data_IF_441259653590
#
_entry.id   IF_441259653590
#
_cell.length_a   1.000
_cell.length_b   1.000
_cell.length_c   1.000
_cell.angle_alpha   90.00
_cell.angle_beta   90.00
_cell.angle_gamma   90.00
#
_symmetry.space_group_name_H-M   'P 1'
#
loop_
_entity.id
_entity.type
_entity.pdbx_description
1 polymer ?
#
# COMPACT_ATOMS: atom_id res chain seq x y z
N UNK A 1 27.75 24.70 -69.89
CA UNK A 1 28.23 24.43 -68.61
C UNK A 1 27.07 25.18 -67.34
N UNK A 2 26.10 24.57 -66.45
CA UNK A 2 25.08 25.24 -65.90
C UNK A 2 25.94 25.23 -64.38
N UNK A 3 25.58 26.62 -63.96
CA UNK A 3 26.19 26.58 -62.57
C UNK A 3 24.54 26.70 -61.97
N UNK A 4 24.74 25.73 -60.91
CA UNK A 4 23.19 25.45 -59.88
C UNK A 4 23.54 26.48 -58.82
N UNK A 5 22.71 26.76 -58.48
CA UNK A 5 22.64 28.00 -57.26
C UNK A 5 21.89 27.04 -56.35
N UNK A 6 21.82 26.00 -55.16
CA UNK A 6 21.37 25.73 -54.11
C UNK A 6 20.77 26.36 -53.54
N UNK A 7 19.81 27.12 -52.99
CA UNK A 7 18.71 28.05 -52.31
C UNK A 7 18.61 26.99 -50.81
N UNK A 8 19.21 27.13 -50.01
CA UNK A 8 18.89 26.40 -48.38
C UNK A 8 17.38 27.05 -48.18
N UNK A 9 16.44 26.37 -48.12
CA UNK A 9 15.03 26.39 -47.70
C UNK A 9 15.42 26.23 -45.95
N UNK A 10 15.59 27.55 -45.18
CA UNK A 10 15.67 26.90 -43.78
C UNK A 10 14.01 26.99 -43.19
N UNK A 11 13.49 25.50 -43.23
CA UNK A 11 12.36 25.29 -42.63
C UNK A 11 11.97 25.74 -41.21
N UNK A 12 12.26 26.72 -40.72
CA UNK A 12 11.70 27.02 -38.92
C UNK A 12 10.42 26.12 -38.76
N UNK A 13 11.24 24.72 -38.29
CA UNK A 13 10.19 24.03 -37.39
C UNK A 13 9.51 24.90 -35.98
N UNK A 14 8.33 25.83 -36.02
CA UNK A 14 7.84 26.11 -35.22
C UNK A 14 7.18 24.77 -33.84
N UNK A 15 8.45 24.87 -32.97
CA UNK A 15 7.81 24.20 -32.03
C UNK A 15 7.02 24.80 -31.31
N UNK A 16 5.16 24.13 -31.41
CA UNK A 16 4.32 24.74 -30.87
C UNK A 16 4.68 24.18 -29.63
N UNK A 17 5.02 25.02 -28.34
CA UNK A 17 4.11 24.80 -27.30
C UNK A 17 3.08 24.27 -26.88
N UNK A 18 2.28 23.40 -26.99
CA UNK A 18 1.07 22.98 -26.46
C UNK A 18 1.72 23.21 -24.98
N UNK A 19 1.38 24.05 -24.56
CA UNK A 19 0.75 23.99 -23.06
C UNK A 19 -0.06 22.87 -22.55
N UNK A 20 0.70 21.90 -22.01
CA UNK A 20 0.15 20.89 -21.50
C UNK A 20 -0.66 21.31 -20.38
N UNK A 21 -1.89 21.80 -20.44
CA UNK A 21 -2.95 22.62 -19.26
C UNK A 21 -2.61 21.12 -18.11
N UNK A 22 -2.40 21.33 -17.27
CA UNK A 22 -2.20 20.58 -16.34
C UNK A 22 -3.46 19.96 -15.92
N UNK A 23 -3.93 18.73 -15.97
CA UNK A 23 -5.09 18.53 -15.49
C UNK A 23 -5.75 18.74 -14.73
N UNK A 24 -6.84 19.19 -14.13
CA UNK A 24 -7.46 19.42 -13.02
C UNK A 24 -7.82 18.53 -11.78
N UNK A 25 -7.66 17.18 -12.34
CA UNK A 25 -8.10 15.98 -11.65
C UNK A 25 -7.64 14.40 -12.27
N UNK A 26 -7.72 13.73 -11.74
CA UNK A 26 -8.07 12.65 -12.64
C UNK A 26 -9.59 11.67 -12.78
N UNK A 27 -9.41 11.03 -14.07
CA UNK A 27 -10.24 10.33 -14.46
C UNK A 27 -10.44 8.88 -14.01
N UNK A 28 -11.24 8.35 -13.65
CA UNK A 28 -10.83 6.83 -13.94
C UNK A 28 -11.65 6.04 -14.30
N UNK A 29 -11.88 5.34 -15.87
CA UNK A 29 -12.29 4.95 -16.29
C UNK A 29 -12.36 3.46 -16.75
N UNK A 30 -13.26 2.80 -16.01
CA UNK A 30 -13.56 1.05 -15.50
C UNK A 30 -14.50 0.04 -16.27
N UNK A 31 -13.77 -0.98 -16.25
CA UNK A 31 -14.22 -2.17 -16.81
C UNK A 31 -14.46 -3.32 -15.34
N UNK A 32 -15.15 -4.21 -15.57
CA UNK A 32 -15.54 -4.64 -14.16
C UNK A 32 -16.17 -6.13 -15.05
N UNK A 33 -15.57 -7.18 -14.79
CA UNK A 33 -16.02 -8.74 -15.36
C UNK A 33 -16.38 -9.46 -14.14
N UNK A 34 -16.91 -10.45 -14.21
CA UNK A 34 -17.73 -11.14 -13.55
C UNK A 34 -18.88 -10.38 -12.64
N UNK A 35 -19.25 -9.12 -12.87
CA UNK A 35 -20.24 -8.51 -12.16
C UNK A 35 -21.16 -7.64 -13.33
N UNK A 36 -21.82 -7.60 -13.43
CA UNK A 36 -22.77 -6.98 -14.67
C UNK A 36 -23.64 -5.58 -13.95
N UNK A 37 -23.49 -5.42 -12.92
CA UNK A 37 -24.07 -3.97 -11.95
C UNK A 37 -23.76 -3.78 -11.18
N UNK A 38 -24.00 -2.77 -10.66
CA UNK A 38 -22.94 -2.64 -9.20
C UNK A 38 -23.07 -1.03 -8.81
N UNK A 39 -21.82 -0.70 -7.79
CA UNK A 39 -21.61 0.84 -7.45
C UNK A 39 -19.72 0.49 -7.63
N UNK A 40 -19.23 1.56 -7.84
CA UNK A 40 -18.08 1.76 -7.78
C UNK A 40 -17.75 3.34 -6.56
N UNK A 41 -16.89 3.79 -5.93
CA UNK A 41 -17.01 4.15 -4.99
C UNK A 41 -15.27 4.37 -4.54
N UNK A 42 -14.77 6.00 -4.60
CA UNK A 42 -13.44 6.55 -4.35
C UNK A 42 -13.56 7.15 -3.07
N UNK A 43 -12.54 7.07 -1.94
CA UNK A 43 -11.99 7.51 -1.32
C UNK A 43 -11.10 7.82 -0.90
N UNK A 44 -10.92 9.18 -0.15
CA UNK A 44 -9.52 9.49 0.29
C UNK A 44 -8.83 8.69 1.92
N UNK A 45 -8.04 8.78 2.36
CA UNK A 45 -7.39 8.19 3.03
C UNK A 45 -7.89 8.81 4.59
N UNK A 46 -8.78 9.48 4.87
CA UNK A 46 -9.41 9.82 5.90
C UNK A 46 -11.25 8.99 5.45
N UNK A 47 -11.52 8.59 4.62
CA UNK A 47 -12.63 7.89 4.05
C UNK A 47 -13.23 9.03 3.78
N UNK A 48 -13.13 10.07 3.26
CA UNK A 48 -14.20 10.93 2.85
C UNK A 48 -14.18 10.74 0.98
N UNK A 49 -15.35 10.43 1.13
CA UNK A 49 -15.92 10.27 -0.52
C UNK A 49 -15.72 11.12 -1.22
N UNK A 50 -14.74 10.98 -2.20
CA UNK A 50 -14.11 11.79 -3.66
C UNK A 50 -15.46 12.10 -4.43
N UNK A 51 -16.04 10.12 -4.86
CA UNK A 51 -17.22 10.39 -6.38
C UNK A 51 -17.42 8.81 -5.68
N UNK A 52 -18.13 8.97 -6.17
CA UNK A 52 -18.95 7.35 -6.27
C UNK A 52 -20.32 7.26 -7.70
N UNK A 53 -20.34 6.44 -8.47
CA UNK A 53 -20.76 6.16 -9.65
C UNK A 53 -21.63 4.61 -9.48
N UNK A 54 -22.77 4.25 -10.00
CA UNK A 54 -23.19 3.11 -10.22
C UNK A 54 -22.87 2.45 -11.65
N UNK A 55 -22.89 1.69 -12.11
CA UNK A 55 -22.20 0.62 -13.42
C UNK A 55 -23.06 -0.09 -13.68
N UNK A 56 -24.06 -0.06 -14.63
CA UNK A 56 -24.29 -1.27 -15.61
C UNK A 56 -23.72 -2.09 -16.75
N UNK A 57 -23.76 -2.97 -16.69
CA UNK A 57 -22.75 -3.67 -18.22
C UNK A 57 -21.43 -3.50 -17.70
N UNK A 58 -20.97 -3.60 -16.44
CA UNK A 58 -19.39 -3.98 -15.76
C UNK A 58 -18.59 -2.47 -15.97
N UNK A 59 -19.58 -1.13 -16.81
CA UNK A 59 -18.46 -0.17 -17.16
C UNK A 59 -18.94 0.84 -16.19
N UNK A 60 -17.72 1.93 -16.08
CA UNK A 60 -17.93 2.72 -14.78
C UNK A 60 -16.80 3.96 -14.83
N UNK A 61 -17.49 4.61 -14.94
CA UNK A 61 -16.46 6.72 -15.10
C UNK A 61 -16.45 7.47 -13.56
N UNK A 62 -15.30 6.84 -12.89
CA UNK A 62 -15.20 8.04 -11.72
C UNK A 62 -14.37 9.12 -11.98
N UNK A 63 -14.46 10.51 -11.04
CA UNK A 63 -13.55 11.52 -11.49
C UNK A 63 -13.20 12.32 -9.73
N UNK A 64 -12.39 12.93 -9.65
CA UNK A 64 -11.97 13.13 -8.49
C UNK A 64 -10.41 14.15 -9.05
N UNK A 65 -10.42 15.00 -7.92
CA UNK A 65 -8.91 15.85 -7.94
C UNK A 65 -8.11 15.83 -6.42
N UNK A 66 -7.17 15.63 -6.67
CA UNK A 66 -6.07 15.61 -5.71
C UNK A 66 -5.01 16.54 -5.53
N UNK A 67 -4.73 17.72 -4.47
CA UNK A 67 -3.72 18.68 -4.73
C UNK A 67 -2.30 18.40 -5.13
N UNK A 68 -2.52 17.43 -4.02
CA UNK A 68 -0.75 16.56 -4.57
C UNK A 68 -1.03 15.04 -4.88
N UNK A 69 -0.06 14.47 -5.32
CA UNK A 69 -0.18 12.85 -5.49
C UNK A 69 -0.18 11.72 -4.19
N UNK A 70 -1.37 10.89 -3.86
CA UNK A 70 -1.90 10.59 -2.53
C UNK A 70 -1.91 9.26 -2.89
N UNK A 71 -2.24 8.19 -2.23
CA UNK A 71 -3.51 7.26 -1.81
C UNK A 71 -4.93 7.77 -2.30
N UNK A 72 -4.92 6.64 -2.50
CA UNK A 72 -7.08 6.66 -2.56
C UNK A 72 -7.47 5.38 -1.97
N UNK A 73 -8.46 5.00 -1.86
CA UNK A 73 -9.04 3.83 -2.01
C UNK A 73 -10.45 3.60 -3.01
N UNK A 74 -10.62 2.76 -3.81
CA UNK A 74 -11.49 2.41 -4.95
C UNK A 74 -12.22 0.80 -4.51
N UNK A 75 -13.31 1.18 -4.21
CA UNK A 75 -14.30 -0.01 -3.88
C UNK A 75 -15.59 -0.63 -5.06
N UNK A 76 -15.55 -1.68 -5.50
CA UNK A 76 -16.35 -2.23 -6.23
C UNK A 76 -17.19 -2.90 -5.41
N UNK A 77 -18.63 -3.10 -5.58
CA UNK A 77 -19.69 -3.73 -4.79
C UNK A 77 -20.54 -4.50 -6.12
N UNK A 78 -21.52 -5.47 -5.47
CA UNK A 78 -22.66 -5.51 -6.49
C UNK A 78 -24.07 -4.73 -5.60
N UNK A 79 -24.80 -5.32 -6.18
CA UNK A 79 -26.77 -4.86 -5.72
C UNK A 79 -26.99 -4.93 -4.46
N UNK A 80 -26.20 -5.99 -3.80
CA UNK A 80 -26.61 -5.98 -2.49
C UNK A 80 -25.52 -5.46 -1.47
N UNK A 81 -24.56 -4.67 -1.87
CA UNK A 81 -23.57 -4.35 -0.80
C UNK A 81 -22.75 -5.20 -0.72
N UNK A 82 -22.29 -6.60 -1.53
CA UNK A 82 -21.52 -7.48 -1.05
C UNK A 82 -20.31 -6.39 -1.92
N UNK A 83 -18.88 -6.57 -1.30
CA UNK A 83 -17.93 -6.18 -1.62
C UNK A 83 -16.77 -7.09 -2.45
N UNK A 84 -17.10 -6.44 -3.44
CA UNK A 84 -16.35 -7.29 -4.41
C UNK A 84 -13.96 -7.08 -4.93
N UNK A 85 -14.29 -5.87 -4.64
CA UNK A 85 -12.92 -5.04 -4.35
C UNK A 85 -12.59 -4.06 -3.86
N UNK A 86 -11.26 -4.02 -3.10
CA UNK A 86 -10.50 -2.57 -2.31
C UNK A 86 -9.19 -2.60 -3.05
N UNK A 87 -8.86 -1.69 -3.32
CA UNK A 87 -7.46 -1.57 -4.16
C UNK A 87 -7.00 -0.01 -3.57
N UNK A 88 -5.88 -0.07 -3.21
CA UNK A 88 -5.45 1.11 -2.85
C UNK A 88 -4.23 1.34 -3.76
N UNK A 89 -4.24 3.15 -4.00
CA UNK A 89 -4.18 3.28 -5.26
C UNK A 89 -3.42 4.77 -4.98
N UNK A 90 -2.35 4.85 -5.48
CA UNK A 90 -1.50 6.21 -5.55
C UNK A 90 -1.90 7.05 -6.74
N UNK A 91 -2.99 7.87 -6.56
CA UNK A 91 -2.97 8.64 -7.41
C UNK A 91 -2.46 9.82 -7.95
N UNK A 92 -2.38 10.18 -9.25
CA UNK A 92 -1.90 11.46 -9.70
C UNK A 92 -3.26 11.97 -10.57
N UNK A 93 -3.30 13.33 -10.72
CA UNK A 93 -4.93 13.73 -11.83
C UNK A 93 -4.00 13.54 -13.30
N UNK A 94 -4.46 12.85 -13.53
CA UNK A 94 -4.60 12.01 -14.97
C UNK A 94 -5.68 11.05 -15.67
N UNK A 95 -5.80 10.55 -16.94
CA UNK A 95 -6.92 9.52 -16.70
C UNK A 95 -6.03 8.47 -16.46
N UNK A 96 -6.42 7.07 -15.61
CA UNK A 96 -6.23 6.03 -15.45
C UNK A 96 -7.35 5.38 -16.04
N UNK A 97 -6.85 4.36 -16.36
CA UNK A 97 -8.10 3.09 -16.71
C UNK A 97 -7.82 1.88 -15.51
N UNK A 98 -8.83 1.02 -15.03
CA UNK A 98 -8.99 -0.10 -14.21
C UNK A 98 -9.66 -0.63 -14.87
N UNK A 99 -9.21 -2.28 -14.37
CA UNK A 99 -9.72 -3.48 -15.18
C UNK A 99 -9.86 -4.05 -13.90
N UNK A 100 -11.26 -4.38 -13.93
CA UNK A 100 -11.49 -5.43 -12.06
C UNK A 100 -12.31 -7.03 -13.03
N UNK A 101 -11.37 -7.80 -12.39
CA UNK A 101 -11.72 -8.78 -12.34
C UNK A 101 -12.21 -9.50 -11.02
N UNK A 102 -13.96 -9.84 -10.66
CA UNK A 102 -14.65 -9.73 -9.77
C UNK A 102 -14.31 -10.97 -8.66
N UNK A 103 -14.20 -12.14 -10.34
CA UNK A 103 -14.07 -13.43 -9.62
C UNK A 103 -12.68 -13.48 -8.99
N UNK A 104 -11.79 -13.08 -9.71
CA UNK A 104 -10.34 -13.18 -9.19
C UNK A 104 -10.02 -12.17 -7.96
N UNK A 105 -10.98 -11.35 -7.59
CA UNK A 105 -10.76 -9.93 -6.57
C UNK A 105 -9.57 -9.28 -7.03
N UNK A 106 -9.52 -9.22 -8.22
CA UNK A 106 -8.29 -8.70 -8.71
C UNK A 106 -8.33 -7.27 -9.15
N UNK A 107 -8.21 -5.64 -9.15
CA UNK A 107 -7.45 -4.68 -10.00
C UNK A 107 -6.65 -4.02 -10.69
N UNK A 108 -6.50 -4.40 -11.59
CA UNK A 108 -5.10 -3.86 -12.82
C UNK A 108 -5.39 -2.14 -12.95
N UNK A 109 -4.49 -1.23 -12.45
CA UNK A 109 -4.35 -0.08 -13.03
C UNK A 109 -3.65 0.20 -14.12
N UNK A 110 -4.27 0.97 -15.34
CA UNK A 110 -3.26 0.84 -16.57
C UNK A 110 -3.16 2.35 -17.04
N UNK A 111 -1.83 2.77 -17.30
CA UNK A 111 -1.48 4.33 -17.05
C UNK A 111 -1.48 5.25 -16.18
N UNK A 112 -1.36 4.37 -15.14
CA UNK A 112 -0.86 4.93 -13.83
C UNK A 112 0.35 4.66 -13.33
N UNK A 113 0.98 5.79 -14.30
CA UNK A 113 2.71 5.53 -13.92
C UNK A 113 2.96 5.84 -12.62
N UNK A 114 2.47 6.39 -12.04
CA UNK A 114 2.71 6.96 -10.41
C UNK A 114 2.87 5.40 -9.92
N UNK A 115 1.35 4.48 -10.05
CA UNK A 115 1.11 3.45 -8.84
C UNK A 115 2.15 2.53 -9.54
N UNK A 116 2.21 2.71 -10.75
CA UNK A 116 3.22 1.53 -11.17
C UNK A 116 4.52 1.50 -10.90
N UNK A 117 5.14 2.82 -10.90
CA UNK A 117 6.38 3.03 -9.92
C UNK A 117 6.71 2.90 -8.61
N UNK A 118 5.16 3.11 -7.58
CA UNK A 118 5.29 2.82 -6.06
C UNK A 118 5.45 1.35 -6.19
N UNK A 119 4.53 0.49 -6.84
CA UNK A 119 4.36 -0.94 -7.16
C UNK A 119 6.07 -1.52 -7.35
N UNK A 120 6.69 -1.16 -8.34
CA UNK A 120 7.78 -1.31 -8.74
C UNK A 120 8.66 -1.22 -7.74
N UNK A 121 8.54 -0.20 -6.77
CA UNK A 121 9.67 0.60 -5.25
C UNK A 121 8.87 -1.07 -4.06
N UNK A 122 7.93 -1.27 -3.63
CA UNK A 122 7.48 -2.36 -3.17
C UNK A 122 7.93 -3.49 -3.40
N UNK A 123 8.10 -4.37 -5.11
CA UNK A 123 8.62 -5.42 -5.48
C UNK A 123 10.31 -5.38 -4.86
N UNK A 124 10.97 -3.92 -5.14
CA UNK A 124 12.19 -3.88 -5.33
C UNK A 124 12.67 -4.05 -3.55
N UNK A 125 12.14 -3.69 -2.94
CA UNK A 125 11.80 -3.45 -1.31
C UNK A 125 11.98 -5.25 -0.63
N UNK A 126 10.73 -5.74 -1.53
CA UNK A 126 10.86 -7.41 -1.07
C UNK A 126 11.99 -7.98 -1.50
N UNK A 127 12.70 -8.04 -2.61
CA UNK A 127 13.57 -8.65 -3.65
C UNK A 127 15.15 -8.38 -2.72
N UNK A 128 15.16 -7.18 -1.78
CA UNK A 128 17.00 -7.06 -1.16
C UNK A 128 16.49 -7.33 0.03
N UNK A 129 17.96 -8.19 0.36
CA UNK A 129 18.52 -9.03 1.69
C UNK A 129 18.58 -8.28 2.67
N UNK A 130 18.39 -7.05 2.55
CA UNK A 130 18.69 -6.23 3.97
C UNK A 130 17.36 -6.25 4.87
N UNK A 131 16.31 -6.47 3.95
CA UNK A 131 15.05 -6.70 4.27
C UNK A 131 14.80 -8.17 4.95
N UNK A 132 15.18 -8.85 4.80
CA UNK A 132 14.93 -10.27 5.89
C UNK A 132 16.45 -10.06 6.97
N UNK A 133 17.13 -9.34 6.75
CA UNK A 133 17.87 -8.68 7.82
C UNK A 133 17.56 -7.94 8.73
N UNK A 134 16.57 -7.23 8.65
CA UNK A 134 15.70 -6.04 9.55
C UNK A 134 14.28 -7.04 10.27
N UNK A 135 14.14 -7.79 9.48
CA UNK A 135 13.10 -9.11 10.11
C UNK A 135 13.69 -9.82 11.25
N UNK A 136 15.20 -10.53 10.79
CA UNK A 136 16.23 -11.19 11.50
C UNK A 136 16.20 -10.41 12.96
N UNK A 137 16.98 -9.39 13.06
CA UNK A 137 16.81 -8.40 14.09
C UNK A 137 15.64 -7.93 14.74
N UNK A 138 14.59 -7.73 14.36
CA UNK A 138 13.25 -7.50 15.32
C UNK A 138 13.09 -9.11 15.75
N UNK A 139 13.65 -10.19 15.31
CA UNK A 139 13.16 -11.24 15.93
C UNK A 139 14.85 -11.50 17.25
N UNK A 140 15.90 -11.16 17.07
CA UNK A 140 16.32 -10.82 18.15
C UNK A 140 16.66 -9.68 18.89
N UNK A 141 15.82 -8.76 18.92
CA UNK A 141 15.43 -7.80 20.03
C UNK A 141 14.04 -8.31 20.98
N UNK A 142 13.46 -9.15 20.02
CA UNK A 142 12.24 -9.57 20.91
C UNK A 142 12.82 -11.01 21.88
N UNK A 143 13.66 -11.93 21.54
CA UNK A 143 14.01 -12.64 22.41
C UNK A 143 15.20 -12.06 23.39
N UNK A 144 16.09 -10.91 23.28
CA UNK A 144 16.97 -10.22 24.35
C UNK A 144 15.79 -9.52 25.35
N UNK A 145 14.39 -8.91 24.88
CA UNK A 145 13.81 -8.48 25.49
C UNK A 145 13.30 -9.35 26.19
N UNK A 146 12.98 -10.66 26.12
CA UNK A 146 12.20 -12.15 26.53
C UNK A 146 13.32 -12.40 27.84
N UNK A 147 13.94 -12.30 27.21
CA UNK A 147 15.44 -12.61 28.53
C UNK A 147 15.96 -11.79 29.44
N UNK A 148 15.31 -10.94 29.25
CA UNK A 148 15.84 -9.41 30.17
C UNK A 148 17.53 -8.99 29.53
N UNK A 149 18.21 -9.64 28.66
CA UNK A 149 19.30 -9.31 28.39
C UNK A 149 19.47 -7.67 28.10
N UNK A 150 19.32 -7.18 28.76
CA UNK A 150 19.61 -5.80 28.33
C UNK A 150 21.15 -5.03 27.34
N UNK A 151 22.17 -5.94 27.74
CA UNK A 151 23.30 -5.32 26.56
C UNK A 151 23.17 -5.83 25.05
N UNK A 152 22.50 -7.08 25.15
CA UNK A 152 22.18 -7.61 23.48
C UNK A 152 21.32 -7.03 22.87
N UNK A 153 19.86 -6.53 24.06
CA UNK A 153 18.95 -5.51 23.28
C UNK A 153 19.19 -4.02 22.93
N UNK A 154 20.35 -3.79 23.32
CA UNK A 154 20.90 -2.18 23.07
C UNK A 154 21.76 -2.15 22.32
N UNK A 155 22.52 -3.29 22.00
CA UNK A 155 23.33 -3.82 20.41
C UNK A 155 22.61 -4.14 19.22
N UNK A 156 21.13 -4.67 19.67
CA UNK A 156 20.30 -5.37 18.39
C UNK A 156 19.32 -3.83 18.15
N UNK A 157 19.36 -3.32 19.22
CA UNK A 157 18.64 -1.64 18.27
C UNK A 157 19.57 -0.97 17.88
N UNK A 158 20.71 -0.86 17.91
CA UNK A 158 21.68 -0.05 17.21
C UNK A 158 21.86 -0.36 15.80
N UNK A 159 21.81 -1.75 15.93
CA UNK A 159 21.99 -2.52 14.71
C UNK A 159 20.86 -2.58 13.67
N UNK A 160 19.68 -2.67 14.03
CA UNK A 160 18.45 -2.73 13.66
C UNK A 160 18.51 -0.72 12.85
N UNK A 161 18.49 0.05 14.02
CA UNK A 161 18.43 1.18 13.42
C UNK A 161 19.42 1.41 12.34
N UNK A 162 20.72 1.03 11.72
CA UNK A 162 21.47 1.37 11.24
C UNK A 162 21.22 0.19 9.96
N UNK A 163 20.61 -0.94 9.94
CA UNK A 163 19.91 -1.55 8.70
C UNK A 163 18.62 -1.11 8.38
N UNK A 164 17.44 -0.29 8.99
CA UNK A 164 16.18 0.38 8.22
C UNK A 164 17.14 1.79 7.74
N UNK A 165 18.22 2.43 7.98
CA UNK A 165 18.56 3.36 7.35
C UNK A 165 19.21 3.00 6.09
N UNK A 166 19.81 1.64 6.07
CA UNK A 166 20.49 0.70 5.07
C UNK A 166 19.21 0.76 4.00
N UNK A 167 18.30 0.49 4.65
CA UNK A 167 16.84 -0.06 3.85
C UNK A 167 16.23 0.63 2.92
N UNK A 168 15.98 2.18 3.84
CA UNK A 168 15.73 3.66 2.83
C UNK A 168 17.08 3.63 1.91
N UNK A 169 18.60 3.81 1.86
CA UNK A 169 19.14 4.28 0.84
C UNK A 169 19.60 3.08 0.23
N UNK A 170 19.09 2.24 0.32
CA UNK A 170 18.81 1.29 -0.90
C UNK A 170 17.62 1.68 -2.09
N UNK A 171 16.75 1.73 -1.27
CA UNK A 171 15.53 2.22 -1.63
C UNK A 171 15.51 3.96 -2.51
N UNK A 172 16.58 4.54 -2.03
CA UNK A 172 16.36 6.05 -3.08
C UNK A 172 17.93 6.28 -3.71
N UNK A 173 18.32 4.65 -4.00
CA UNK A 173 19.45 4.27 -4.90
C UNK A 173 18.72 3.29 -6.20
N UNK A 174 17.48 2.98 -5.99
CA UNK A 174 17.30 1.91 -7.10
C UNK A 174 16.80 2.68 -8.38
N UNK A 175 16.48 4.08 -8.32
CA UNK A 175 16.13 5.08 -9.62
C UNK A 175 16.62 6.52 -9.32
N UNK A 176 17.40 7.36 -10.98
CA UNK A 176 18.22 7.99 -10.53
C UNK A 176 17.60 9.36 -10.07
N UNK A 177 16.01 9.73 -10.21
CA UNK A 177 15.13 10.21 -9.60
C UNK A 177 14.48 9.82 -8.51
N UNK A 178 14.91 9.13 -7.37
CA UNK A 178 13.81 9.17 -6.09
C UNK A 178 13.69 10.20 -5.36
N UNK A 179 15.08 10.98 -4.68
CA UNK A 179 15.39 12.05 -4.27
C UNK A 179 13.69 13.21 -4.82
N UNK A 180 13.21 12.99 -6.00
CA UNK A 180 11.92 14.09 -6.33
C UNK A 180 10.91 13.06 -6.98
N UNK A 181 10.73 11.74 -6.29
CA UNK A 181 9.78 10.97 -6.86
C UNK A 181 8.44 10.89 -5.71
N UNK A 182 7.07 11.40 -6.15
CA UNK A 182 6.33 10.94 -5.23
C UNK A 182 6.00 9.40 -4.86
N UNK A 183 6.37 8.43 -5.38
CA UNK A 183 6.22 7.11 -5.13
C UNK A 183 7.50 6.61 -4.21
N UNK A 184 8.72 7.08 -4.22
CA UNK A 184 9.69 7.11 -3.16
C UNK A 184 9.30 7.39 -2.03
N UNK A 185 8.82 8.71 -1.83
CA UNK A 185 8.01 9.51 -0.70
C UNK A 185 7.33 9.01 -0.05
N UNK A 186 6.28 8.11 -0.52
CA UNK A 186 5.02 7.51 -0.15
C UNK A 186 6.03 6.37 0.49
N UNK A 187 6.79 5.60 -0.31
CA UNK A 187 6.83 3.86 0.36
C UNK A 187 7.50 4.40 1.47
N UNK A 188 8.67 5.69 1.43
CA UNK A 188 9.93 5.85 2.50
C UNK A 188 9.11 6.67 4.02
N UNK A 189 7.65 6.96 3.46
CA UNK A 189 6.86 7.74 4.46
C UNK A 189 6.45 6.19 5.30
N UNK A 190 5.45 5.35 4.53
CA UNK A 190 5.31 3.67 5.00
C UNK A 190 6.17 3.38 5.55
N UNK A 191 7.68 3.31 5.39
CA UNK A 191 8.41 2.58 5.71
C UNK A 191 8.90 3.00 7.57
N UNK A 192 8.68 4.60 7.56
CA UNK A 192 9.35 4.95 8.49
C UNK A 192 8.26 5.97 9.67
N UNK A 193 7.10 5.86 8.95
CA UNK A 193 5.92 6.40 9.91
C UNK A 193 5.86 6.30 11.25
N UNK A 194 6.60 4.52 12.08
CA UNK A 194 6.86 3.80 13.37
C UNK A 194 7.64 4.71 13.96
N UNK A 195 8.82 4.83 13.23
CA UNK A 195 10.06 5.24 13.63
C UNK A 195 10.11 6.64 14.15
N UNK A 196 11.73 6.36 15.35
CA UNK A 196 12.00 7.68 15.96
C UNK A 196 12.00 8.85 14.99
N UNK A 197 12.30 10.20 15.66
CA UNK A 197 12.49 11.35 14.76
C UNK A 197 13.50 11.21 14.47
N UNK A 198 14.92 10.62 15.00
CA UNK A 198 15.97 10.77 14.26
C UNK A 198 16.25 9.64 12.75
N UNK A 199 15.61 8.65 12.61
CA UNK A 199 15.07 7.89 11.30
C UNK A 199 14.39 8.53 9.93
N UNK A 200 13.44 9.14 10.96
CA UNK A 200 12.96 10.11 9.76
C UNK A 200 13.42 11.29 9.56
N UNK A 201 14.16 12.24 10.23
CA UNK A 201 15.13 12.76 9.96
C UNK A 201 16.36 13.11 8.58
N UNK A 202 16.59 11.69 8.86
CA UNK A 202 17.46 10.44 8.07
C UNK A 202 16.86 10.27 6.52
N UNK A 203 15.93 9.34 6.63
CA UNK A 203 14.86 9.42 5.48
C UNK A 203 14.95 10.93 4.54
N UNK A 204 13.86 12.03 5.45
CA UNK A 204 13.92 13.28 4.87
C UNK A 204 15.36 13.44 4.18
N UNK A 205 16.32 13.41 4.81
CA UNK A 205 17.71 13.77 4.03
C UNK A 205 17.93 13.15 3.01
N UNK A 206 17.49 12.24 2.16
CA UNK A 206 17.57 11.74 0.78
C UNK A 206 17.10 12.18 -0.20
N UNK A 207 16.26 13.44 0.42
CA UNK A 207 15.15 13.84 -0.74
C UNK A 207 15.78 15.22 -0.87
N UNK A 208 15.83 15.55 -2.28
CA UNK A 208 15.97 16.87 -2.41
C UNK A 208 15.12 17.94 -1.82
N UNK A 209 15.96 19.14 -1.57
CA UNK A 209 15.50 19.90 -0.21
C UNK A 209 14.26 20.98 -0.89
N UNK A 210 14.23 21.07 -2.74
CA UNK A 210 13.58 21.72 -3.26
C UNK A 210 12.13 21.01 -3.68
N UNK A 211 12.65 19.61 -3.16
CA UNK A 211 11.24 18.79 -3.24
C UNK A 211 9.76 19.22 -2.57
N UNK A 212 8.64 20.49 -3.09
CA UNK A 212 8.34 20.48 -1.57
C UNK A 212 7.03 20.29 -2.20
N UNK A 213 6.54 19.85 -2.72
CA UNK A 213 5.56 19.19 -3.65
C UNK A 213 4.75 18.06 -3.68
N UNK A 214 5.09 17.60 -2.27
CA UNK A 214 4.95 15.68 -1.44
C UNK A 214 4.22 15.66 -0.84
N UNK A 215 3.14 14.75 -1.00
CA UNK A 215 2.03 14.82 0.35
C UNK A 215 2.69 14.01 1.61
N UNK A 216 3.27 12.59 1.29
CA UNK A 216 3.93 12.00 1.96
C UNK A 216 5.33 12.31 2.52
N UNK A 217 6.01 13.37 1.62
CA UNK A 217 7.54 14.01 2.38
C UNK A 217 7.24 14.72 3.06
N UNK A 218 5.99 15.84 2.87
CA UNK A 218 5.45 16.72 3.55
C UNK A 218 4.86 16.57 5.01
N UNK A 219 4.04 15.33 4.86
CA UNK A 219 3.78 14.57 6.00
C UNK A 219 4.65 14.05 7.08
N UNK A 220 5.97 13.75 6.57
CA UNK A 220 7.00 13.20 7.75
C UNK A 220 7.91 14.59 8.48
N UNK A 221 8.33 15.52 7.00
CA UNK A 221 8.59 16.91 8.01
C UNK A 221 7.71 17.48 9.11
N UNK A 222 6.74 17.49 9.15
CA UNK A 222 5.03 17.84 10.20
C UNK A 222 5.36 17.26 10.71
N UNK A 223 6.03 15.59 11.34
CA UNK A 223 5.72 14.41 12.08
C UNK A 223 7.44 15.24 13.18
N UNK A 224 8.22 15.25 12.46
CA UNK A 224 9.94 15.58 12.89
C UNK A 224 9.52 16.96 13.45
N UNK A 225 9.17 18.07 12.99
CA UNK A 225 9.03 19.37 13.59
C UNK A 225 8.11 19.56 14.83
N UNK A 226 6.75 18.24 15.03
CA UNK A 226 6.37 18.66 16.39
C UNK A 226 6.88 17.41 16.86
N UNK A 227 8.62 17.40 16.57
CA UNK A 227 9.05 16.80 17.70
C UNK A 227 8.76 15.25 18.33
N UNK A 228 8.61 14.56 16.81
CA UNK A 228 8.12 13.42 17.47
C UNK A 228 6.86 13.30 18.06
N UNK A 229 6.19 14.55 18.49
CA UNK A 229 4.91 14.52 19.20
C UNK A 229 3.80 13.77 18.02
N UNK A 230 3.29 12.38 18.53
CA UNK A 230 2.33 12.35 17.66
C UNK A 230 0.92 13.24 17.91
N UNK A 231 0.69 13.06 16.66
CA UNK A 231 -0.63 13.83 16.56
C UNK A 231 -1.43 13.24 17.29
N UNK A 232 -2.04 14.01 18.58
CA UNK A 232 -2.82 13.17 19.44
C UNK A 232 -3.86 12.33 19.13
N UNK A 233 -3.96 11.54 18.90
CA UNK A 233 -4.72 10.35 18.64
C UNK A 233 -4.70 8.75 19.40
N UNK A 234 -4.75 9.31 21.08
CA UNK A 234 -3.67 8.04 22.18
C UNK A 234 -4.98 6.64 21.16
N UNK A 235 -4.10 5.81 21.70
CA UNK A 235 -5.18 4.60 21.23
C UNK A 235 -4.81 3.95 19.97
N UNK A 236 -4.04 3.70 19.53
CA UNK A 236 -3.80 3.07 18.34
C UNK A 236 -2.80 1.79 18.07
N UNK A 237 -3.38 0.82 17.18
CA UNK A 237 -2.99 -0.67 17.31
C UNK A 237 -1.09 -0.43 17.22
N UNK A 238 -0.98 0.40 16.25
CA UNK A 238 0.52 0.79 15.94
C UNK A 238 1.21 1.21 16.84
N UNK A 239 1.39 1.51 18.15
CA UNK A 239 2.27 1.59 19.37
C UNK A 239 1.43 0.85 20.40
N UNK A 240 0.67 -0.34 19.99
CA UNK A 240 -0.01 -0.32 21.76
C UNK A 240 -0.76 -2.15 21.41
N UNK A 241 -0.87 -2.35 20.51
CA UNK A 241 -0.94 -4.29 19.93
C UNK A 241 -0.39 -4.57 19.29
N UNK A 242 0.65 -6.07 19.85
CA UNK A 242 1.47 -6.69 19.64
C UNK A 242 0.60 -8.08 17.99
N UNK A 243 0.58 -7.18 17.30
CA UNK A 243 -0.45 -7.59 16.00
C UNK A 243 0.78 -8.31 15.14
N UNK A 244 1.93 -8.46 15.50
CA UNK A 244 2.90 -9.33 14.78
C UNK A 244 2.74 -10.83 14.79
N UNK A 245 3.04 -11.73 13.70
CA UNK A 245 2.52 -13.18 13.69
C UNK A 245 1.91 -13.40 12.90
N UNK A 246 2.00 -14.81 12.91
CA UNK A 246 0.65 -15.61 12.26
C UNK A 246 -0.29 -15.73 12.64
N UNK A 247 -1.69 -15.80 11.74
CA UNK A 247 -2.82 -15.87 12.11
C UNK A 247 -3.00 -16.61 11.11
N UNK A 248 -4.33 -17.60 11.77
CA UNK A 248 -5.50 -18.62 10.98
C UNK A 248 -6.31 -18.71 10.95
N UNK A 249 -7.65 -19.49 10.41
CA UNK A 249 -8.76 -18.94 10.64
C UNK A 249 -9.32 -20.18 8.76
N UNK A 250 -10.39 -20.00 9.04
CA UNK A 250 -11.05 -21.02 7.53
C UNK A 250 -11.96 -19.85 7.58
N UNK A 251 -12.20 -19.16 6.36
CA UNK A 251 -12.78 -18.38 6.13
C UNK A 251 -14.18 -19.25 4.83
N UNK A 252 -15.50 -18.37 4.59
CA UNK A 252 -16.93 -19.15 3.94
C UNK A 252 -15.95 -18.97 2.28
N UNK A 253 -16.52 -19.78 1.72
CA UNK A 253 -16.12 -20.11 -0.05
C UNK A 253 -17.13 -19.80 -0.85
N UNK A 254 -17.60 -19.83 -2.25
CA UNK A 254 -18.60 -19.26 -2.70
C UNK A 254 -18.79 -21.00 -3.16
N UNK A 255 -17.96 -21.82 -3.74
CA UNK A 255 -18.27 -22.96 -4.73
C UNK A 255 -17.15 -24.12 -3.69
N UNK A 256 -16.87 -23.77 -2.29
CA UNK A 256 -15.87 -25.35 -2.06
C UNK A 256 -16.45 -24.85 -0.45
N UNK A 257 -15.80 -26.21 0.41
CA UNK A 257 -16.53 -25.99 1.85
C UNK A 257 -15.85 -25.11 2.54
N UNK A 258 -14.26 -23.87 2.28
CA UNK A 258 -13.69 -23.01 2.65
C UNK A 258 -12.76 -22.99 2.12
N UNK A 259 -12.24 -21.65 2.96
CA UNK A 259 -10.27 -21.30 2.56
C UNK A 259 -9.41 -20.82 3.55
N UNK A 260 -8.73 -22.52 3.94
CA UNK A 260 -7.62 -22.24 5.03
C UNK A 260 -7.05 -20.93 4.28
N UNK A 261 -6.61 -19.65 5.59
CA UNK A 261 -6.18 -18.81 5.57
C UNK A 261 -5.00 -18.75 6.45
N UNK A 262 -3.76 -18.59 5.93
CA UNK A 262 -2.45 -18.41 6.61
C UNK A 262 -1.80 -16.78 6.22
N UNK A 263 -1.74 -16.11 7.33
CA UNK A 263 -1.62 -14.55 7.21
C UNK A 263 -0.46 -14.43 8.45
N UNK A 264 1.35 -14.27 7.94
CA UNK A 264 2.31 -13.93 8.81
C UNK A 264 2.11 -12.52 8.60
N UNK A 265 2.02 -11.62 9.47
CA UNK A 265 2.91 -10.15 9.73
C UNK A 265 3.98 -10.15 10.40
N UNK A 266 4.62 -9.66 9.74
CA UNK A 266 6.67 -9.60 9.80
C UNK A 266 6.56 -8.04 10.81
N UNK A 267 7.66 -7.63 11.60
CA UNK A 267 7.53 -6.23 12.03
C UNK A 267 8.71 -5.91 11.30
N UNK A 268 9.39 -6.41 10.27
CA UNK A 268 9.79 -5.33 9.19
C UNK A 268 8.74 -4.51 8.24
N UNK A 269 7.58 -4.93 8.38
CA UNK A 269 6.73 -4.42 7.53
C UNK A 269 6.02 -5.10 6.33
N UNK A 270 6.63 -6.18 6.38
CA UNK A 270 6.00 -7.17 5.26
C UNK A 270 4.66 -8.26 6.00
N UNK A 271 4.51 -8.91 4.74
CA UNK A 271 3.40 -9.94 5.09
C UNK A 271 3.79 -11.16 4.01
N UNK A 272 2.82 -12.66 4.54
CA UNK A 272 2.90 -13.31 3.56
C UNK A 272 1.75 -13.96 3.78
N UNK A 273 0.82 -14.07 2.60
CA UNK A 273 -0.84 -14.50 2.86
C UNK A 273 -0.37 -15.88 2.21
N UNK A 274 -1.09 -16.95 2.57
CA UNK A 274 -1.65 -18.27 1.79
C UNK A 274 -3.26 -18.22 2.19
N UNK A 275 -3.32 -18.69 0.82
CA UNK A 275 -5.44 -18.75 0.85
C UNK A 275 -4.83 -20.43 0.03
N UNK A 276 -5.39 -21.72 0.67
CA UNK A 276 -5.38 -22.89 0.54
C UNK A 276 -6.77 -23.63 1.01
N UNK A 277 -7.50 -23.69 -0.31
CA UNK A 277 -9.02 -23.93 -0.65
C UNK A 277 -9.25 -25.58 -0.39
N UNK A 278 -10.06 -25.70 0.43
CA UNK A 278 -10.40 -27.17 1.08
C UNK A 278 -10.96 -27.94 -0.36
N UNK A 279 -10.74 -28.96 -0.71
CA UNK A 279 -11.03 -30.09 -1.31
C UNK A 279 -10.52 -29.98 -2.52
N UNK A 280 -9.90 -28.34 -3.05
CA UNK A 280 -9.53 -28.08 -4.40
C UNK A 280 -8.08 -28.33 -4.88
N UNK A 281 -7.11 -28.69 -5.74
CA UNK A 281 -5.86 -28.37 -6.10
C UNK A 281 -6.07 -26.89 -6.60
N UNK A 282 -5.78 -25.59 -5.67
CA UNK A 282 -5.67 -24.36 -5.88
C UNK A 282 -5.40 -23.81 -4.44
N UNK A 283 -3.95 -23.10 -4.48
CA UNK A 283 -3.45 -22.37 -3.18
C UNK A 283 -2.75 -21.09 -4.35
N UNK A 284 -2.91 -20.39 -3.81
CA UNK A 284 -2.71 -18.76 -4.32
C UNK A 284 -1.72 -18.24 -2.59
N UNK A 285 -0.81 -17.65 -3.45
CA UNK A 285 -0.15 -16.94 -2.58
C UNK A 285 0.42 -15.32 -2.38
N UNK A 286 0.72 -14.69 -1.48
CA UNK A 286 0.68 -13.20 -2.24
C UNK A 286 1.66 -12.96 -0.87
N UNK A 287 2.67 -12.23 -1.12
CA UNK A 287 3.76 -11.12 -0.52
C UNK A 287 3.74 -9.84 -0.80
N UNK A 288 3.74 -9.09 0.05
CA UNK A 288 3.47 -7.44 -0.19
C UNK A 288 4.24 -6.81 1.38
N UNK A 289 3.84 -5.92 1.02
CA UNK A 289 3.74 -4.93 2.66
C UNK A 289 2.65 -4.87 3.26
N UNK A 290 2.46 -4.03 4.33
CA UNK A 290 1.22 -3.77 5.34
C UNK A 290 1.50 -2.42 5.84
N UNK A 291 0.29 -1.43 5.82
CA UNK A 291 0.07 -0.27 6.87
C UNK A 291 -0.83 -0.69 8.47
N UNK A 292 -0.63 0.07 8.79
CA UNK A 292 -1.49 0.52 10.26
C UNK A 292 -2.06 1.56 10.18
N UNK A 293 -3.08 1.86 10.61
CA UNK A 293 -3.86 3.24 10.57
C UNK A 293 -4.88 2.51 11.80
N UNK A 294 -4.77 3.62 12.77
CA UNK A 294 -5.78 2.98 14.04
C UNK A 294 -6.02 2.09 14.40
N UNK A 295 -7.14 1.08 14.23
CA UNK A 295 -7.06 -0.53 14.52
C UNK A 295 -6.88 -1.06 13.27
N UNK A 296 -6.97 -0.83 12.21
CA UNK A 296 -6.92 -1.15 11.19
C UNK A 296 -5.49 -1.64 10.09
N UNK A 297 -5.75 -2.61 9.86
CA UNK A 297 -4.36 -3.48 9.07
C UNK A 297 -4.66 -3.44 7.58
N UNK A 298 -3.70 -2.83 6.64
CA UNK A 298 -3.97 -3.05 5.41
C UNK A 298 -3.20 -3.51 4.60
N UNK A 299 -3.06 -4.55 3.89
CA UNK A 299 -2.08 -5.27 3.21
C UNK A 299 -2.19 -4.80 1.51
N UNK A 300 -1.04 -4.38 1.56
CA UNK A 300 -0.84 -4.07 -0.44
C UNK A 300 0.08 -5.33 -0.99
N UNK A 301 -0.42 -6.32 -1.64
CA UNK A 301 0.46 -7.49 -2.42
C UNK A 301 1.15 -6.73 -3.61
N UNK A 302 2.30 -7.56 -3.79
CA UNK A 302 3.27 -7.33 -5.29
C UNK A 302 2.10 -7.51 -6.64
N UNK A 303 1.21 -7.66 -6.67
CA UNK A 303 0.21 -8.15 -7.44
C UNK A 303 -0.68 -6.79 -7.30
N UNK A 304 -0.74 -5.88 -6.75
CA UNK A 304 -1.53 -5.35 -6.32
C UNK A 304 -3.01 -5.29 -5.72
N UNK A 305 -2.92 -6.68 -5.41
CA UNK A 305 -4.08 -7.06 -4.06
C UNK A 305 -3.85 -6.90 -3.09
N UNK A 306 -5.27 -6.04 -2.06
CA UNK A 306 -5.26 -5.55 -1.11
C UNK A 306 -6.17 -6.38 -0.11
N UNK A 307 -5.89 -6.85 0.90
CA UNK A 307 -7.30 -7.03 2.16
C UNK A 307 -7.14 -6.25 3.41
N UNK A 308 -8.29 -5.98 4.08
CA UNK A 308 -8.47 -5.20 5.24
C UNK A 308 -8.65 -5.95 6.48
N UNK A 309 -7.99 -5.65 7.55
CA UNK A 309 -8.16 -6.19 8.67
C UNK A 309 -8.31 -5.23 9.95
N UNK A 310 -9.30 -5.45 10.68
CA UNK A 310 -9.42 -5.07 11.91
C UNK A 310 -8.65 -5.61 12.88
N UNK A 311 -7.44 -5.13 13.55
CA UNK A 311 -6.68 -5.81 14.73
C UNK A 311 -7.63 -5.77 16.20
N UNK A 312 -7.75 -6.50 16.60
CA UNK A 312 -8.22 -7.13 18.16
C UNK A 312 -7.23 -7.60 18.42
N UNK A 313 -7.44 -7.84 20.03
CA UNK A 313 -6.61 -9.05 20.87
C UNK A 313 -6.71 -10.34 20.01
N UNK A 314 -5.06 -10.76 19.60
CA UNK A 314 -4.88 -12.17 19.43
C UNK A 314 -6.04 -12.43 18.22
N UNK A 315 -6.14 -11.68 17.41
CA UNK A 315 -6.88 -11.57 16.04
C UNK A 315 -7.19 -10.71 15.56
N UNK A 316 -7.25 -10.95 13.66
CA UNK A 316 -7.68 -10.02 13.17
C UNK A 316 -9.06 -10.69 12.56
N UNK A 317 -9.57 -9.58 12.16
CA UNK A 317 -11.26 -9.38 11.67
C UNK A 317 -11.03 -8.98 10.28
N UNK A 318 -11.29 -10.04 9.07
CA UNK A 318 -11.32 -9.66 7.86
C UNK A 318 -12.34 -8.45 7.71
N UNK A 319 -12.71 -7.58 7.15
CA UNK A 319 -13.62 -6.26 6.66
C UNK A 319 -14.47 -6.42 5.39
N UNK A 320 -15.20 -6.09 5.49
CA UNK A 320 -15.66 -5.50 4.07
C UNK A 320 -14.83 -4.71 3.53
N UNK A 321 -15.40 -4.08 2.03
CA UNK A 321 -14.78 -3.19 1.53
C UNK A 321 -14.91 -1.96 2.04
N UNK A 322 -16.51 -1.22 2.64
CA UNK A 322 -16.53 -0.18 3.16
C UNK A 322 -15.71 -0.37 4.65
N UNK A 323 -14.74 -0.59 5.37
CA UNK A 323 -14.18 -1.14 5.94
C UNK A 323 -14.55 -1.36 7.27
N UNK A 324 -16.23 -1.80 6.85
CA UNK A 324 -17.03 -2.46 8.28
C UNK A 324 -16.64 -3.84 8.75
N UNK A 325 -17.17 -4.11 9.96
CA UNK A 325 -17.28 -5.34 10.41
C UNK A 325 -18.34 -6.38 9.69
N UNK A 326 -18.11 -7.82 9.19
CA UNK A 326 -19.21 -8.39 8.18
C UNK A 326 -19.74 -8.62 9.53
N UNK A 327 -21.18 -8.19 9.21
CA UNK A 327 -22.13 -8.55 10.01
C UNK A 327 -23.26 -10.13 10.14
N UNK A 328 -24.04 -10.45 10.82
CA UNK A 328 -24.56 -11.54 10.68
C UNK A 328 -24.14 -13.13 11.24
N UNK A 329 -25.26 -14.05 10.75
CA UNK A 329 -24.20 -15.00 11.43
C UNK A 329 -22.91 -15.66 11.06
N UNK A 330 -22.51 -15.21 9.74
CA UNK A 330 -21.34 -15.27 8.90
C UNK A 330 -19.96 -14.42 9.47
N UNK A 331 -20.43 -13.28 10.26
CA UNK A 331 -19.34 -12.76 10.60
C UNK A 331 -18.09 -12.84 11.27
N UNK A 332 -18.48 -13.85 12.36
CA UNK A 332 -17.30 -14.73 12.86
C UNK A 332 -16.66 -15.79 12.40
N UNK A 333 -17.26 -16.34 11.40
CA UNK A 333 -16.20 -16.32 10.17
C UNK A 333 -14.88 -15.83 9.57
N UNK A 334 -14.99 -14.77 9.10
CA UNK A 334 -13.82 -13.88 9.07
C UNK A 334 -13.43 -13.48 10.05
N UNK A 335 -12.96 -14.21 11.11
CA UNK A 335 -11.69 -13.87 11.80
C UNK A 335 -10.66 -15.05 11.58
N UNK A 336 -9.01 -14.50 11.87
CA UNK A 336 -8.01 -15.05 11.96
C UNK A 336 -7.57 -14.89 13.10
N UNK A 337 -6.90 -16.36 13.87
CA UNK A 337 -6.77 -15.91 14.86
C UNK A 337 -5.28 -15.98 15.73
N UNK A 338 -4.77 -15.44 15.83
CA UNK A 338 -3.13 -15.59 16.37
C UNK A 338 -2.47 -16.76 16.84
N UNK A 339 -1.93 -17.25 16.12
CA UNK A 339 -1.40 -18.61 16.64
C UNK A 339 -0.72 -18.45 17.84
N UNK A 340 -0.70 -19.19 18.59
CA UNK A 340 -0.35 -19.16 19.93
C UNK A 340 1.36 -19.59 19.93
N UNK A 341 2.49 -18.49 19.98
CA UNK A 341 3.60 -19.21 20.19
C UNK A 341 3.59 -19.72 21.92
N UNK A 342 2.76 -20.88 22.19
CA UNK A 342 3.10 -21.60 23.40
C UNK A 342 4.77 -22.09 22.85
N UNK A 343 5.44 -21.43 23.61
CA UNK A 343 6.61 -21.55 23.93
C UNK A 343 6.59 -23.58 24.93
N UNK A 344 6.68 -24.22 24.35
CA UNK A 344 6.76 -25.57 25.37
C UNK A 344 8.54 -25.14 25.89
#
# INVERSE_FOLDING_TARGET
MLKAYVFAVIALWAVSCTSISKKEGFVITGTVEGLEQGLVKVMDEDQNIIDSTSFNQGSFVVKGRVDQPRFVYIFVNDNKGDNYIFSKFLVENKDIKMQVDALERKATFLGAALHEEYMDYVRYLLSIPEQKIVQGLYNDLYVASANGEMEQRERVQQELSKMRNSVISILMRYKQDAGRSHAAAALVYDQTSIHGVDEKRFAISKFDSNFTDSYYLNKLRREVDAGGKQIDDSHHAENSLDYWGTYKGTIPAADCPGINVTLDIRKDKTFSLVYDYIDRDSRFESDGIFQVRGNFLITIGEKNDSTFYKIEENRLRILDGDRQVIKGEIGDRFILRKENTDVE
#
